data_IF_901657127747
#
_entry.id   IF_901657127747
#
_cell.length_a   1.000
_cell.length_b   1.000
_cell.length_c   1.000
_cell.angle_alpha   90.00
_cell.angle_beta   90.00
_cell.angle_gamma   90.00
#
_symmetry.space_group_name_H-M   'P 1'
#
loop_
_entity.id
_entity.type
_entity.pdbx_description
1 polymer ?
#
# COMPACT_ATOMS: atom_id res chain seq x y z
N UNK A 1 -15.83 18.38 -11.90
CA UNK A 1 -14.77 19.49 -11.67
C UNK A 1 -13.38 19.00 -11.95
N UNK A 2 -12.84 19.57 -13.14
CA UNK A 2 -11.64 19.16 -13.34
C UNK A 2 -10.85 20.57 -12.31
N UNK A 3 -9.65 20.42 -11.81
CA UNK A 3 -8.92 21.35 -11.72
C UNK A 3 -7.73 21.51 -12.57
N UNK A 4 -7.80 22.74 -12.39
CA UNK A 4 -6.00 23.17 -13.31
C UNK A 4 -4.81 22.91 -13.26
N UNK A 5 -4.21 22.37 -13.94
CA UNK A 5 -2.68 22.00 -13.64
C UNK A 5 -2.39 22.93 -13.22
N UNK A 6 -1.08 22.45 -12.37
CA UNK A 6 -0.18 23.72 -11.22
C UNK A 6 0.82 24.20 -12.50
N UNK A 7 0.72 24.01 -13.52
CA UNK A 7 1.60 24.75 -14.63
C UNK A 7 0.48 25.90 -14.75
N UNK A 8 -0.49 25.51 -14.66
CA UNK A 8 -1.45 26.66 -14.95
C UNK A 8 -1.78 28.03 -14.10
N UNK A 9 -1.19 27.91 -12.79
CA UNK A 9 -1.61 28.49 -11.46
C UNK A 9 -1.39 29.99 -11.37
N UNK A 10 -1.56 31.12 -11.93
CA UNK A 10 -1.44 32.31 -11.04
C UNK A 10 -1.21 32.71 -9.79
N UNK A 11 0.05 33.10 -9.49
CA UNK A 11 0.38 33.33 -7.97
C UNK A 11 0.51 34.97 -7.89
N UNK A 12 -0.18 34.92 -6.48
CA UNK A 12 -0.04 36.80 -6.66
C UNK A 12 1.15 36.77 -6.31
N UNK A 13 2.21 38.14 -6.61
CA UNK A 13 3.02 39.15 -5.85
C UNK A 13 3.04 39.34 -4.96
N UNK A 14 1.70 39.48 -4.48
CA UNK A 14 1.87 40.44 -2.48
C UNK A 14 0.65 39.32 -2.29
N UNK A 15 1.12 38.67 -0.91
CA UNK A 15 -0.01 37.87 0.20
C UNK A 15 -1.38 39.19 0.86
N UNK A 16 -2.24 38.38 0.52
CA UNK A 16 -3.26 39.72 0.93
C UNK A 16 -3.68 39.09 2.32
N UNK A 17 -2.90 38.32 2.43
CA UNK A 17 -3.20 37.70 4.07
C UNK A 17 -1.88 36.80 4.71
N UNK A 18 -2.04 36.41 6.52
CA UNK A 18 -0.81 36.12 6.89
C UNK A 18 -1.65 34.42 6.42
N UNK A 19 -0.26 33.86 5.98
CA UNK A 19 -0.04 32.77 5.57
C UNK A 19 -0.42 31.75 6.70
N UNK A 20 -1.72 30.50 6.57
CA UNK A 20 -2.25 30.12 7.56
C UNK A 20 -1.08 28.62 7.73
N UNK A 21 -0.22 28.21 6.94
CA UNK A 21 1.20 27.70 6.71
C UNK A 21 1.95 28.16 5.96
N UNK A 22 3.20 27.53 5.72
CA UNK A 22 4.26 28.02 4.95
C UNK A 22 4.09 27.26 3.97
N UNK A 23 4.72 27.91 2.44
CA UNK A 23 4.36 27.45 1.43
C UNK A 23 5.20 25.88 1.12
N UNK A 24 6.35 26.03 1.99
CA UNK A 24 7.27 25.36 2.17
C UNK A 24 6.57 23.54 3.23
N UNK A 25 5.64 24.09 4.02
CA UNK A 25 4.36 22.86 4.88
C UNK A 25 3.75 22.50 3.70
N UNK A 26 3.18 23.45 3.19
CA UNK A 26 1.75 23.53 2.22
C UNK A 26 2.71 22.09 0.86
N UNK A 27 3.90 22.50 0.35
CA UNK A 27 4.14 21.71 -0.40
C UNK A 27 4.93 20.40 -0.21
N UNK A 28 5.35 19.97 1.06
CA UNK A 28 5.79 18.49 1.66
C UNK A 28 4.83 18.00 1.69
N UNK A 29 3.08 18.57 2.31
CA UNK A 29 2.30 17.89 3.05
C UNK A 29 1.52 17.52 0.94
N UNK A 30 1.94 18.12 0.24
CA UNK A 30 1.15 18.08 -1.19
C UNK A 30 2.42 16.33 -2.13
N UNK A 31 3.40 16.63 -1.19
CA UNK A 31 4.02 15.46 -2.22
C UNK A 31 3.99 13.80 -1.10
N UNK A 32 3.40 14.55 0.35
CA UNK A 32 3.23 13.12 0.72
C UNK A 32 1.30 12.44 0.30
N UNK A 33 0.72 13.50 -0.06
CA UNK A 33 -0.53 13.10 -0.34
C UNK A 33 -0.32 12.34 -1.78
N UNK A 34 0.58 12.65 -2.65
CA UNK A 34 0.76 12.72 -4.38
C UNK A 34 1.80 11.30 -4.43
N UNK A 35 2.07 10.45 -3.53
CA UNK A 35 3.15 9.25 -3.08
C UNK A 35 1.94 8.29 -3.01
N UNK A 36 0.68 8.69 -1.83
CA UNK A 36 -0.23 7.93 -1.42
C UNK A 36 -1.70 8.42 -1.52
N UNK A 37 -2.13 7.37 -3.18
CA UNK A 37 -3.35 6.95 -3.86
C UNK A 37 -3.46 5.97 -3.13
N UNK A 38 -3.31 5.81 -1.70
CA UNK A 38 -4.48 5.33 -0.93
C UNK A 38 -5.78 5.63 -0.47
N UNK A 39 -6.92 4.96 -0.87
CA UNK A 39 -8.16 5.35 -0.77
C UNK A 39 -8.02 5.61 0.63
N UNK A 40 -8.72 6.84 1.24
CA UNK A 40 -8.78 7.24 2.65
C UNK A 40 -10.04 6.13 2.75
N UNK A 41 -10.54 4.87 2.94
CA UNK A 41 -10.96 4.51 3.54
C UNK A 41 -11.12 4.21 4.99
N UNK A 42 -11.98 5.07 5.51
CA UNK A 42 -12.00 5.33 7.31
C UNK A 42 -11.43 3.80 7.95
N UNK A 43 -10.58 3.40 8.12
CA UNK A 43 -10.42 2.45 9.22
C UNK A 43 -11.06 2.79 10.45
N UNK A 44 -12.28 2.07 10.42
CA UNK A 44 -12.64 2.16 11.75
C UNK A 44 -11.28 1.46 12.64
N UNK A 45 -10.78 1.61 13.44
CA UNK A 45 -9.78 1.24 14.40
C UNK A 45 -10.17 -0.50 14.27
N UNK A 46 -9.34 -1.45 13.35
CA UNK A 46 -9.67 -2.63 13.08
C UNK A 46 -9.37 -3.21 14.65
N UNK A 47 -9.91 -4.23 15.35
CA UNK A 47 -9.97 -4.60 16.42
C UNK A 47 -8.41 -5.39 16.44
N UNK A 48 -8.19 -6.22 15.76
CA UNK A 48 -7.49 -6.61 15.03
C UNK A 48 -6.16 -6.47 13.78
N UNK A 49 -4.77 -6.45 14.44
CA UNK A 49 -4.04 -6.36 13.02
C UNK A 49 -3.72 -7.55 12.50
N UNK A 50 -3.65 -7.12 11.16
CA UNK A 50 -3.57 -8.62 10.14
C UNK A 50 -2.03 -7.69 9.30
N UNK A 51 -1.30 -8.67 9.24
CA UNK A 51 0.47 -8.03 9.22
C UNK A 51 -0.15 -8.61 7.62
N UNK A 52 -0.52 -9.01 6.83
CA UNK A 52 -0.22 -9.36 5.78
C UNK A 52 -1.13 -8.34 4.95
N UNK A 53 -2.20 -7.44 5.56
CA UNK A 53 -3.30 -7.18 5.01
C UNK A 53 -2.76 -5.91 3.76
N UNK A 54 -3.47 -6.34 2.84
CA UNK A 54 -3.28 -5.88 1.34
C UNK A 54 -2.18 -6.62 0.20
N UNK A 55 -1.63 -7.95 0.52
CA UNK A 55 -0.63 -8.31 -0.09
C UNK A 55 -1.52 -10.00 -0.23
N UNK A 56 -2.18 -10.45 0.44
CA UNK A 56 -2.40 -11.92 0.32
C UNK A 56 -3.70 -11.86 -0.97
N UNK A 57 -3.60 -12.24 -2.21
CA UNK A 57 -4.42 -12.39 -3.23
C UNK A 57 -4.96 -13.66 -3.25
N UNK A 58 -6.49 -13.83 -3.78
CA UNK A 58 -6.91 -15.43 -4.16
C UNK A 58 -6.07 -16.10 -5.84
N UNK A 59 -5.47 -17.37 -5.67
CA UNK A 59 -4.79 -17.94 -6.64
C UNK A 59 -6.35 -18.45 -7.51
N UNK A 60 -7.21 -18.65 -7.18
CA UNK A 60 -8.83 -18.89 -8.44
C UNK A 60 -9.32 -17.62 -8.63
N UNK A 61 -9.47 -16.57 -7.98
CA UNK A 61 -10.13 -15.61 -8.69
C UNK A 61 -9.25 -14.29 -8.95
N UNK A 62 -8.04 -14.40 -8.23
CA UNK A 62 -6.87 -13.03 -8.52
C UNK A 62 -7.29 -11.80 -7.05
N UNK A 63 -9.16 -12.23 -7.04
CA UNK A 63 -9.11 -10.76 -5.80
C UNK A 63 -8.39 -10.92 -4.48
N UNK A 64 -8.05 -9.87 -4.04
CA UNK A 64 -7.24 -9.08 -2.52
C UNK A 64 -8.36 -10.14 -1.78
N UNK A 65 -7.98 -10.77 -0.86
CA UNK A 65 -8.67 -11.26 0.37
C UNK A 65 -8.72 -10.43 1.44
N UNK A 66 -9.71 -10.47 2.32
CA UNK A 66 -9.85 -9.80 3.75
C UNK A 66 -9.71 -10.46 4.92
N UNK A 67 -9.13 -9.85 5.75
CA UNK A 67 -8.59 -10.22 6.80
C UNK A 67 -9.84 -10.81 7.64
N UNK A 68 -9.68 -12.01 8.49
CA UNK A 68 -11.07 -12.42 9.36
C UNK A 68 -10.30 -13.35 10.62
N UNK A 69 -11.15 -12.58 11.45
CA UNK A 69 -10.43 -13.38 13.11
C UNK A 69 -11.06 -14.47 13.36
N UNK A 70 -10.51 -15.82 13.25
CA UNK A 70 -11.68 -16.99 14.04
C UNK A 70 -10.76 -17.47 14.86
N UNK A 71 -11.31 -17.74 16.05
CA UNK A 71 -10.72 -18.98 16.84
C UNK A 71 -9.61 -18.29 17.58
N UNK A 72 -9.46 -17.21 18.20
CA UNK A 72 -7.60 -16.20 18.15
C UNK A 72 -6.80 -16.45 17.76
N UNK A 73 -7.56 -16.41 16.27
CA UNK A 73 -5.89 -16.11 15.17
C UNK A 73 -6.33 -15.43 13.97
N UNK A 74 -5.61 -15.02 13.46
CA UNK A 74 -5.83 -14.18 12.24
C UNK A 74 -5.62 -15.44 10.79
N UNK A 75 -6.91 -14.87 9.70
CA UNK A 75 -6.76 -15.19 8.68
C UNK A 75 -7.21 -14.33 7.57
N UNK A 76 -6.58 -14.83 5.84
CA UNK A 76 -7.83 -14.23 5.06
C UNK A 76 -8.39 -15.10 4.38
N UNK A 77 -9.33 -14.94 4.28
CA UNK A 77 -10.84 -15.01 3.90
C UNK A 77 -11.03 -14.71 2.32
N UNK A 78 -11.01 -15.09 1.07
CA UNK A 78 -11.60 -14.96 0.12
C UNK A 78 -13.31 -15.47 -0.20
N UNK A 79 -14.19 -14.61 -0.37
CA UNK A 79 -15.46 -14.97 -0.57
C UNK A 79 -16.27 -14.74 -1.43
N UNK A 80 -17.04 -16.22 -2.12
CA UNK A 80 -17.17 -15.71 -3.44
C UNK A 80 -18.66 -15.97 -3.59
N UNK A 81 -19.33 -14.91 -3.73
CA UNK A 81 -21.24 -15.35 -3.53
C UNK A 81 -21.76 -16.05 -4.66
N UNK A 82 -22.62 -16.64 -4.85
CA UNK A 82 -23.66 -17.37 -5.35
C UNK A 82 -24.13 -16.68 -6.75
N UNK A 83 -23.75 -15.10 -6.34
CA UNK A 83 -24.63 -14.26 -7.47
C UNK A 83 -24.09 -14.06 -7.98
N UNK A 84 -22.45 -14.26 -8.46
CA UNK A 84 -22.16 -13.66 -9.34
C UNK A 84 -21.74 -14.76 -10.44
N UNK A 85 -22.24 -14.50 -11.69
CA UNK A 85 -22.25 -15.51 -12.66
C UNK A 85 -21.31 -16.35 -13.55
N UNK A 86 -19.97 -16.33 -12.67
CA UNK A 86 -18.94 -16.33 -12.66
C UNK A 86 -18.74 -18.00 -12.72
N UNK A 87 -18.87 -19.08 -13.28
CA UNK A 87 -18.85 -20.16 -13.62
C UNK A 87 -18.83 -20.49 -12.16
N UNK A 88 -19.43 -21.65 -11.65
CA UNK A 88 -19.12 -22.48 -10.12
C UNK A 88 -17.70 -23.34 -9.92
N UNK A 89 -17.52 -23.50 -11.03
CA UNK A 89 -16.35 -24.99 -11.24
C UNK A 89 -14.52 -23.86 -10.90
N UNK A 90 -14.47 -22.34 -10.97
CA UNK A 90 -13.32 -21.73 -10.91
C UNK A 90 -13.05 -21.18 -9.51
N UNK A 91 -13.92 -21.14 -8.35
CA UNK A 91 -13.85 -21.19 -7.18
C UNK A 91 -14.52 -21.26 -5.79
N UNK A 92 -14.37 -22.44 -4.62
CA UNK A 92 -15.37 -22.68 -4.13
C UNK A 92 -15.78 -21.62 -3.14
N UNK A 93 -17.09 -21.72 -2.76
CA UNK A 93 -17.67 -21.07 -1.73
C UNK A 93 -17.23 -19.72 -0.68
N UNK A 94 -16.40 -20.72 -0.21
CA UNK A 94 -14.87 -19.64 0.94
C UNK A 94 -13.69 -20.32 0.76
N UNK A 95 -12.93 -19.52 0.45
CA UNK A 95 -11.54 -20.32 1.29
C UNK A 95 -11.17 -19.48 2.08
N UNK A 96 -10.28 -20.07 2.93
CA UNK A 96 -9.50 -19.30 3.89
C UNK A 96 -7.96 -19.89 3.94
N UNK A 97 -7.21 -19.23 4.72
CA UNK A 97 -5.61 -19.09 4.66
C UNK A 97 -5.51 -18.71 5.57
N UNK A 98 -4.50 -19.00 7.00
CA UNK A 98 -4.33 -18.97 8.37
C UNK A 98 -3.04 -18.05 7.93
N UNK A 99 -2.79 -16.87 8.71
CA UNK A 99 -2.00 -16.15 8.30
C UNK A 99 -0.21 -16.65 9.49
N UNK A 100 -0.29 -17.71 10.55
CA UNK A 100 0.57 -18.22 10.79
C UNK A 100 1.48 -19.31 9.97
N UNK A 101 0.49 -19.43 9.06
CA UNK A 101 0.95 -20.45 8.12
C UNK A 101 1.56 -20.15 7.03
N UNK A 102 1.45 -19.17 6.42
CA UNK A 102 2.01 -18.07 5.47
C UNK A 102 3.32 -17.60 6.14
N UNK A 103 3.26 -16.73 6.89
CA UNK A 103 4.21 -15.98 8.05
C UNK A 103 5.63 -16.64 7.39
N UNK A 104 5.49 -18.09 8.43
CA UNK A 104 6.91 -18.50 8.03
C UNK A 104 7.91 -18.88 6.95
N UNK A 105 6.66 -18.77 5.88
CA UNK A 105 7.91 -19.11 4.74
C UNK A 105 8.08 -18.16 4.15
N UNK A 106 7.09 -17.05 4.19
CA UNK A 106 7.80 -15.66 4.01
C UNK A 106 9.15 -15.41 4.54
N UNK A 107 8.89 -15.22 5.81
CA UNK A 107 10.09 -14.79 6.56
C UNK A 107 11.09 -15.50 6.05
N UNK A 108 11.18 -17.44 5.77
CA UNK A 108 12.26 -17.97 5.30
C UNK A 108 12.71 -17.19 4.15
N UNK A 109 12.16 -17.04 3.10
CA UNK A 109 11.96 -16.47 1.91
C UNK A 109 12.75 -15.10 1.67
N UNK A 110 12.26 -14.35 2.87
CA UNK A 110 13.52 -12.96 2.66
C UNK A 110 14.66 -13.01 3.27
N UNK A 111 14.61 -13.90 4.29
CA UNK A 111 16.07 -13.86 5.00
C UNK A 111 17.03 -14.60 3.72
N UNK A 112 16.61 -15.50 3.19
CA UNK A 112 17.49 -16.03 1.63
C UNK A 112 17.79 -14.39 1.03
N UNK A 113 16.83 -13.33 0.61
CA UNK A 113 17.83 -12.60 0.03
C UNK A 113 18.36 -11.71 0.76
N UNK A 114 18.70 -11.92 2.00
CA UNK A 114 19.83 -10.90 2.84
C UNK A 114 20.52 -11.91 3.38
N UNK A 115 20.90 -13.43 2.49
CA UNK A 115 22.45 -14.09 2.62
C UNK A 115 23.05 -13.36 2.22
N UNK A 116 24.55 -13.98 3.00
CA UNK A 116 26.05 -13.65 2.64
C UNK A 116 26.29 -13.31 1.39
N UNK A 117 25.65 -13.90 0.34
CA UNK A 117 25.97 -14.46 -1.34
C UNK A 117 25.32 -13.46 -2.24
N UNK A 118 24.15 -12.63 -1.06
CA UNK A 118 22.98 -12.05 -2.03
C UNK A 118 22.73 -10.55 -1.34
N UNK A 119 23.30 -10.15 -0.54
CA UNK A 119 23.23 -9.19 0.42
C UNK A 119 23.52 -7.88 -0.54
N UNK A 120 24.79 -8.10 -1.21
CA UNK A 120 24.68 -6.51 -2.31
C UNK A 120 24.36 -6.48 -3.03
N UNK A 121 23.25 -7.53 -3.70
CA UNK A 121 22.54 -7.26 -4.63
C UNK A 121 21.09 -6.75 -4.19
N UNK A 122 20.72 -7.67 -3.14
CA UNK A 122 19.63 -7.07 -2.76
C UNK A 122 19.52 -5.71 -2.15
N UNK A 123 20.37 -5.19 -1.41
CA UNK A 123 20.65 -4.00 -1.36
C UNK A 123 20.67 -2.67 -2.79
N UNK A 124 21.47 -3.21 -3.36
CA UNK A 124 21.55 -2.56 -4.89
C UNK A 124 20.21 -2.14 -5.23
N UNK A 125 19.03 -3.31 -5.03
CA UNK A 125 17.79 -3.75 -5.66
C UNK A 125 16.73 -2.66 -5.07
N UNK A 126 17.25 -2.48 -3.69
CA UNK A 126 16.51 -1.60 -2.27
C UNK A 126 16.68 -0.55 -2.51
N UNK A 127 17.74 0.21 -2.99
CA UNK A 127 18.23 1.41 -3.48
C UNK A 127 18.08 2.08 -4.69
N UNK A 128 17.52 1.14 -5.61
CA UNK A 128 17.20 1.08 -6.97
C UNK A 128 15.74 1.74 -6.58
N UNK A 129 14.78 0.61 -5.78
CA UNK A 129 13.37 0.58 -5.61
C UNK A 129 13.22 2.19 -4.43
N UNK A 130 13.80 2.32 -3.77
CA UNK A 130 13.85 3.22 -2.96
C UNK A 130 14.04 4.75 -3.54
N UNK A 131 14.15 4.48 -4.97
CA UNK A 131 14.55 5.90 -6.16
C UNK A 131 14.26 7.35 -5.31
N UNK A 132 14.78 8.19 -5.80
CA UNK A 132 14.60 9.29 -5.13
C UNK A 132 13.24 9.86 -4.68
N UNK A 133 13.02 10.11 -3.31
CA UNK A 133 11.72 10.94 -3.41
C UNK A 133 12.21 12.27 -4.00
N UNK A 134 11.08 12.93 -5.07
CA UNK A 134 11.56 13.61 -6.01
C UNK A 134 11.52 14.81 -4.93
N UNK A 135 10.97 15.40 -3.67
CA UNK A 135 11.53 16.07 -3.01
C UNK A 135 12.89 16.41 -2.44
N UNK A 136 14.08 14.83 -2.39
CA UNK A 136 15.06 15.27 -1.76
C UNK A 136 15.76 15.94 -2.92
N UNK A 137 15.92 15.15 -4.36
CA UNK A 137 16.71 15.88 -5.29
C UNK A 137 16.29 17.03 -5.74
N UNK A 138 15.13 17.97 -5.63
CA UNK A 138 14.88 19.18 -5.34
C UNK A 138 15.41 19.52 -4.01
N UNK A 139 15.63 19.21 -3.39
CA UNK A 139 16.73 19.92 -1.90
C UNK A 139 18.19 20.81 -2.42
N UNK A 140 18.85 19.65 -3.54
CA UNK A 140 20.23 20.02 -3.85
C UNK A 140 20.59 20.82 -5.04
N UNK A 141 19.34 21.13 -6.02
CA UNK A 141 19.67 22.09 -7.38
C UNK A 141 19.24 23.38 -6.82
#
# INVERSE_FOLDING_TARGET
>A
MRWNDRSDWIWSEQPTHDAPVSLEQFTAAQAVFSGAKRAKVRRERTKHTYLLSGHVYCAECGRRMQGSWNHKRAYYRCKFPAEYAVAKEKHPKTIYVREDSLTPAIDQWLAQLFDDKRIDETCAALEAASGPDLAEQNRLA
#
